data_IF_740280604196
#
_entry.id   IF_740280604196
#
_cell.length_a   1.000
_cell.length_b   1.000
_cell.length_c   1.000
_cell.angle_alpha   90.00
_cell.angle_beta   90.00
_cell.angle_gamma   90.00
#
_symmetry.space_group_name_H-M   'P 1'
#
loop_
_entity.id
_entity.type
_entity.pdbx_description
1 polymer ?
#
# COMPACT_ATOMS: atom_id res chain seq x y z
N UNK A 1 10.70 27.77 -21.00
CA UNK A 1 9.54 27.31 -21.11
C UNK A 1 9.02 27.35 -22.66
N UNK A 2 8.61 28.87 -22.66
CA UNK A 2 7.87 29.31 -24.07
C UNK A 2 8.21 27.97 -24.98
N UNK A 3 9.71 28.66 -25.58
CA UNK A 3 10.47 27.63 -26.18
C UNK A 3 9.94 26.10 -26.76
N UNK A 4 10.04 25.62 -25.40
CA UNK A 4 9.42 24.18 -25.73
C UNK A 4 8.04 24.12 -25.98
N UNK A 5 6.97 24.74 -25.38
CA UNK A 5 6.02 24.98 -26.20
C UNK A 5 5.32 25.62 -27.37
N UNK A 6 6.20 26.04 -27.97
CA UNK A 6 6.21 26.61 -29.16
C UNK A 6 6.98 25.37 -30.15
N UNK A 7 7.99 24.49 -29.28
CA UNK A 7 8.37 23.34 -30.01
C UNK A 7 7.61 22.12 -30.09
N UNK A 8 6.74 22.04 -29.22
CA UNK A 8 5.16 20.89 -29.25
C UNK A 8 4.08 21.01 -30.73
N UNK A 9 4.02 22.38 -30.35
CA UNK A 9 3.40 23.00 -31.33
C UNK A 9 3.90 22.58 -32.29
N UNK A 10 5.21 22.73 -32.94
CA UNK A 10 5.42 23.01 -34.37
C UNK A 10 5.68 21.23 -34.64
N UNK A 11 5.76 20.34 -33.73
CA UNK A 11 6.13 18.90 -33.94
C UNK A 11 4.56 18.54 -34.21
N UNK A 12 3.28 19.07 -33.79
CA UNK A 12 1.99 18.39 -33.78
C UNK A 12 1.98 19.61 -35.45
N UNK A 13 1.77 20.17 -35.38
CA UNK A 13 2.14 20.91 -37.27
C UNK A 13 2.15 20.68 -38.34
N UNK A 14 3.99 20.08 -37.86
CA UNK A 14 4.49 19.17 -39.15
C UNK A 14 4.11 17.68 -39.48
N UNK A 15 3.97 16.99 -37.69
CA UNK A 15 3.54 15.19 -37.98
C UNK A 15 1.91 15.40 -38.46
N UNK A 16 1.07 16.44 -38.17
CA UNK A 16 -0.33 16.64 -38.18
C UNK A 16 -1.06 14.98 -37.21
N UNK A 17 -0.05 14.59 -35.99
CA UNK A 17 -0.10 13.87 -34.84
C UNK A 17 -0.80 14.70 -33.83
N UNK A 18 -1.61 14.21 -32.91
CA UNK A 18 -1.96 15.04 -31.79
C UNK A 18 -0.46 14.31 -30.55
N UNK A 19 -0.64 15.63 -29.39
CA UNK A 19 0.38 14.93 -28.42
C UNK A 19 -0.26 15.66 -27.44
N UNK A 20 -1.02 13.93 -26.54
CA UNK A 20 -1.63 14.05 -25.66
C UNK A 20 -0.99 13.97 -24.31
N UNK A 21 -1.28 14.49 -23.31
CA UNK A 21 -1.01 13.75 -22.19
C UNK A 21 -0.04 14.51 -21.68
N UNK A 22 0.25 15.70 -22.10
CA UNK A 22 1.80 16.64 -21.44
C UNK A 22 1.41 16.98 -19.75
N UNK A 23 2.16 16.43 -19.36
CA UNK A 23 2.20 17.04 -17.68
C UNK A 23 3.48 17.87 -17.89
N UNK A 24 2.80 19.23 -17.32
CA UNK A 24 4.26 20.15 -16.79
C UNK A 24 3.71 20.84 -15.52
N UNK A 25 4.73 21.35 -14.79
CA UNK A 25 4.38 21.94 -14.04
C UNK A 25 4.73 23.41 -14.66
N UNK A 26 3.84 24.74 -13.86
CA UNK A 26 3.73 25.92 -14.17
C UNK A 26 3.90 26.90 -12.76
N UNK A 27 4.13 28.05 -13.15
CA UNK A 27 3.68 29.04 -12.12
C UNK A 27 2.90 30.19 -12.37
N UNK A 28 2.15 30.09 -11.17
CA UNK A 28 1.09 31.29 -11.43
C UNK A 28 1.40 32.46 -11.41
N UNK A 29 1.39 33.97 -11.71
CA UNK A 29 1.71 35.14 -11.41
C UNK A 29 1.42 35.38 -9.84
N UNK A 30 1.19 34.92 -8.82
CA UNK A 30 1.21 35.17 -7.58
C UNK A 30 2.45 34.11 -7.20
N UNK A 31 3.00 33.23 -8.03
CA UNK A 31 4.52 32.68 -7.38
C UNK A 31 3.97 31.10 -7.57
N UNK A 32 2.81 30.84 -7.15
CA UNK A 32 2.03 29.64 -6.70
C UNK A 32 2.57 28.57 -7.66
N UNK A 33 3.02 27.72 -7.36
CA UNK A 33 3.71 26.29 -8.39
C UNK A 33 2.12 25.42 -8.69
N UNK A 34 1.61 24.86 -9.32
CA UNK A 34 0.49 24.61 -10.09
C UNK A 34 1.11 23.28 -11.31
N UNK A 35 0.34 22.07 -12.03
CA UNK A 35 0.40 21.30 -12.70
C UNK A 35 -1.12 21.44 -13.87
N UNK A 36 -0.63 21.47 -14.85
CA UNK A 36 -1.50 21.41 -15.84
C UNK A 36 -1.13 20.34 -17.10
N UNK A 37 -2.07 19.29 -16.98
CA UNK A 37 -1.99 18.66 -18.41
C UNK A 37 -2.69 19.24 -19.46
N UNK A 38 -1.61 18.81 -20.81
CA UNK A 38 -1.77 20.00 -22.20
C UNK A 38 -1.78 18.74 -23.14
N UNK A 39 -2.88 19.10 -23.87
CA UNK A 39 -3.30 17.88 -24.92
C UNK A 39 -3.27 18.81 -26.37
N UNK A 40 -2.36 18.49 -27.15
CA UNK A 40 -2.31 19.63 -28.32
C UNK A 40 -2.96 19.00 -29.74
N UNK A 41 -3.90 19.23 -30.31
CA UNK A 41 -4.81 18.55 -31.52
C UNK A 41 -4.82 18.93 -32.85
N UNK A 42 -3.93 18.52 -34.01
CA UNK A 42 -4.04 19.56 -35.08
C UNK A 42 -5.15 19.62 -35.66
N UNK A 43 -5.37 21.57 -36.17
CA UNK A 43 -6.71 21.21 -36.39
C UNK A 43 -6.64 21.43 -38.14
N UNK A 44 -7.78 20.66 -38.89
CA UNK A 44 -7.43 20.35 -40.13
C UNK A 44 -8.57 21.12 -40.94
N UNK A 45 -7.92 21.44 -42.13
CA UNK A 45 -9.26 21.63 -43.04
C UNK A 45 -9.71 20.45 -43.76
N UNK A 46 -11.16 20.81 -44.56
CA UNK A 46 -11.96 19.35 -45.31
C UNK A 46 -10.62 18.81 -46.31
N UNK A 47 -9.28 19.47 -46.42
CA UNK A 47 -8.89 18.78 -47.61
C UNK A 47 -7.38 17.62 -46.81
N UNK A 48 -7.38 18.10 -45.24
CA UNK A 48 -6.78 17.38 -44.25
C UNK A 48 -5.08 18.31 -44.28
N UNK A 49 -5.11 19.50 -44.92
CA UNK A 49 -4.04 20.33 -44.23
C UNK A 49 -4.15 20.72 -42.92
N UNK A 50 -3.00 20.89 -42.12
CA UNK A 50 -2.73 21.39 -40.73
C UNK A 50 -3.11 23.06 -40.97
N UNK A 51 -4.15 23.44 -40.44
CA UNK A 51 -4.66 24.84 -40.10
C UNK A 51 -3.85 25.60 -38.61
N UNK A 52 -4.09 24.70 -37.65
CA UNK A 52 -3.19 25.13 -36.51
C UNK A 52 -2.91 23.83 -35.88
N UNK A 53 -2.97 24.58 -34.28
CA UNK A 53 -3.29 23.53 -32.60
C UNK A 53 -3.80 24.37 -32.20
N UNK A 54 -5.35 22.87 -32.06
CA UNK A 54 -5.98 23.39 -31.00
C UNK A 54 -5.11 22.43 -29.22
N UNK A 55 -5.02 23.56 -28.64
CA UNK A 55 -4.28 23.33 -27.08
C UNK A 55 -5.66 22.75 -25.87
N UNK A 56 -5.90 22.15 -25.04
CA UNK A 56 -6.97 21.94 -24.14
C UNK A 56 -5.89 21.61 -23.04
N UNK A 57 -5.51 22.71 -21.77
CA UNK A 57 -5.28 22.60 -20.54
C UNK A 57 -6.18 22.54 -19.59
N UNK A 58 -5.76 21.33 -18.35
CA UNK A 58 -6.45 20.99 -17.41
C UNK A 58 -5.70 21.28 -16.59
N UNK A 59 -5.90 21.87 -15.72
CA UNK A 59 -5.44 22.28 -14.16
C UNK A 59 -5.09 20.73 -13.28
N UNK A 60 -4.66 20.50 -13.41
CA UNK A 60 -4.35 18.82 -12.15
C UNK A 60 -3.72 18.83 -10.78
N UNK A 61 -3.60 20.23 -10.58
CA UNK A 61 -2.96 20.36 -9.37
C UNK A 61 -3.14 19.70 -8.08
N UNK A 62 -4.52 19.29 -8.12
CA UNK A 62 -5.47 19.09 -7.00
C UNK A 62 -4.84 17.49 -7.06
N UNK A 63 -5.21 16.89 -7.92
CA UNK A 63 -5.10 15.78 -8.37
C UNK A 63 -3.50 15.19 -7.92
N UNK A 64 -2.53 15.81 -8.68
CA UNK A 64 -1.44 15.60 -8.21
C UNK A 64 -0.78 15.82 -6.26
N UNK A 65 -1.43 16.79 -6.00
CA UNK A 65 -1.14 16.75 -4.23
C UNK A 65 -1.77 15.83 -3.73
N UNK A 66 -3.04 15.38 -3.79
CA UNK A 66 -3.68 14.17 -3.53
C UNK A 66 -2.69 12.77 -3.39
N UNK A 67 -2.61 12.42 -4.92
CA UNK A 67 -1.38 11.08 -5.18
C UNK A 67 -0.29 11.58 -4.24
N UNK A 68 0.13 12.72 -4.14
CA UNK A 68 1.98 12.84 -3.26
C UNK A 68 1.00 12.73 -1.80
N UNK A 69 0.48 12.96 -1.42
CA UNK A 69 0.00 12.97 -0.08
C UNK A 69 -0.25 11.53 0.20
N UNK A 70 -0.92 11.01 -0.67
CA UNK A 70 -1.42 9.39 -0.23
C UNK A 70 -0.39 9.15 -0.48
N UNK A 71 0.99 9.07 -1.33
CA UNK A 71 2.36 8.48 -0.93
C UNK A 71 2.97 8.44 0.13
N UNK A 72 3.41 9.88 0.16
CA UNK A 72 3.60 9.98 1.66
C UNK A 72 3.12 9.44 2.68
N UNK A 73 2.02 9.46 2.76
CA UNK A 73 1.46 8.67 3.92
C UNK A 73 1.70 7.15 4.15
N UNK A 74 1.94 6.26 2.75
CA UNK A 74 1.84 5.10 2.64
C UNK A 74 3.33 4.75 2.94
N UNK A 75 4.50 5.87 2.52
CA UNK A 75 5.72 5.80 2.83
C UNK A 75 6.20 5.56 4.54
N UNK A 76 5.56 6.71 5.10
CA UNK A 76 5.35 6.96 6.19
C UNK A 76 5.44 5.52 7.24
N UNK A 77 3.96 4.55 6.64
CA UNK A 77 3.56 3.75 7.28
C UNK A 77 4.37 2.90 6.95
N UNK A 78 4.77 2.59 6.01
CA UNK A 78 5.37 1.53 5.90
C UNK A 78 7.07 1.87 6.70
N UNK A 79 7.62 3.08 7.05
CA UNK A 79 8.60 3.40 7.97
C UNK A 79 8.41 2.97 9.05
N UNK A 80 7.31 2.88 9.33
CA UNK A 80 6.87 2.56 11.02
C UNK A 80 6.82 1.53 11.17
N UNK A 81 5.90 0.27 10.53
CA UNK A 81 6.49 -0.56 10.16
C UNK A 81 7.37 -1.57 10.30
N UNK A 82 8.44 -0.87 9.26
CA UNK A 82 9.89 -1.39 9.09
C UNK A 82 10.69 -1.34 10.21
N UNK A 83 10.29 0.06 11.13
CA UNK A 83 11.22 0.61 12.31
C UNK A 83 11.03 -0.34 13.64
N UNK A 84 9.36 -1.22 13.86
CA UNK A 84 9.39 -1.59 14.92
C UNK A 84 10.09 -2.59 15.48
N UNK A 85 10.16 -2.65 16.51
CA UNK A 85 10.96 -3.83 17.40
C UNK A 85 10.20 -5.00 17.59
N UNK A 86 9.01 -5.33 17.16
CA UNK A 86 7.97 -6.25 17.48
C UNK A 86 7.88 -7.02 15.92
N UNK A 87 7.31 -7.69 15.60
CA UNK A 87 6.61 -8.50 14.87
C UNK A 87 5.06 -7.96 14.64
N UNK A 88 4.91 -7.78 13.15
CA UNK A 88 3.50 -7.16 13.45
C UNK A 88 2.57 -7.80 12.20
N UNK A 89 1.46 -8.21 12.34
CA UNK A 89 0.82 -9.25 11.73
C UNK A 89 -0.52 -8.45 11.43
N UNK A 90 -0.65 -8.02 9.94
CA UNK A 90 -2.22 -7.59 10.11
C UNK A 90 -3.42 -9.16 9.18
N UNK A 91 -4.45 -9.26 10.11
CA UNK A 91 -5.15 -10.49 9.44
C UNK A 91 -6.84 -10.28 9.07
N UNK A 92 -7.29 -10.75 8.01
CA UNK A 92 -8.31 -10.22 8.02
C UNK A 92 -9.62 -11.47 8.87
N UNK A 93 -11.09 -11.09 8.64
CA UNK A 93 -12.13 -12.15 9.25
C UNK A 93 -11.66 -13.33 8.70
N UNK A 94 -11.48 -14.02 8.06
CA UNK A 94 -11.05 -14.85 7.40
C UNK A 94 -9.71 -15.82 8.09
N UNK A 95 -8.67 -15.05 8.89
CA UNK A 95 -7.74 -15.77 9.46
C UNK A 95 -6.25 -15.54 8.40
N UNK A 96 -6.54 -14.58 6.99
CA UNK A 96 -5.81 -14.60 5.90
C UNK A 96 -5.00 -13.22 6.15
N UNK A 97 -3.46 -13.62 6.29
CA UNK A 97 -2.41 -12.67 6.40
C UNK A 97 -2.45 -11.30 4.88
N UNK A 98 -2.73 -10.32 5.29
CA UNK A 98 -2.73 -9.04 4.82
C UNK A 98 -0.98 -8.56 4.25
N UNK A 99 -0.84 -8.49 5.90
CA UNK A 99 0.64 -7.52 5.59
C UNK A 99 1.57 -8.11 6.98
N UNK A 100 2.76 -8.07 6.68
CA UNK A 100 3.79 -8.65 7.55
C UNK A 100 4.54 -7.50 7.74
N UNK A 101 5.59 -7.28 8.73
CA UNK A 101 6.35 -6.84 8.72
C UNK A 101 7.46 -7.65 8.69
N UNK A 102 9.20 -6.50 8.50
CA UNK A 102 10.21 -7.40 7.85
C UNK A 102 10.87 -8.60 9.30
N UNK A 103 10.12 -8.01 10.49
CA UNK A 103 10.36 -8.47 11.83
C UNK A 103 9.67 -10.04 12.04
N UNK A 104 8.52 -10.29 11.11
CA UNK A 104 7.68 -11.35 10.70
C UNK A 104 8.34 -12.17 10.19
N UNK A 105 8.86 -11.47 9.24
CA UNK A 105 9.68 -12.69 7.78
C UNK A 105 10.76 -13.25 8.16
N UNK A 106 11.82 -12.42 9.10
CA UNK A 106 13.06 -12.70 9.68
C UNK A 106 13.12 -13.76 10.85
N UNK A 107 11.58 -13.60 11.23
CA UNK A 107 11.44 -14.30 12.72
C UNK A 107 10.89 -15.98 12.27
N UNK A 108 9.76 -15.91 11.63
CA UNK A 108 9.24 -17.11 11.11
C UNK A 108 10.25 -17.96 9.67
N UNK A 109 11.26 -17.34 9.41
CA UNK A 109 12.26 -17.77 8.37
C UNK A 109 11.52 -17.79 7.01
N UNK A 110 11.19 -16.69 6.46
CA UNK A 110 9.98 -16.17 5.22
C UNK A 110 10.92 -15.03 4.29
N UNK A 111 10.77 -15.39 3.22
CA UNK A 111 11.17 -14.67 2.31
C UNK A 111 10.26 -12.78 2.30
N UNK A 112 10.60 -11.54 2.25
CA UNK A 112 9.56 -10.53 2.04
C UNK A 112 8.64 -10.61 1.50
N UNK A 113 7.19 -10.77 1.60
CA UNK A 113 6.33 -10.50 0.64
C UNK A 113 5.65 -12.08 0.52
N UNK A 114 6.66 -12.97 1.12
CA UNK A 114 5.56 -14.71 0.93
C UNK A 114 4.81 -14.79 1.85
N UNK A 115 4.21 -14.16 2.62
CA UNK A 115 3.25 -14.30 3.70
C UNK A 115 2.01 -14.39 3.37
N UNK A 116 1.71 -12.91 2.89
CA UNK A 116 0.35 -12.14 3.02
C UNK A 116 -0.44 -12.89 1.61
N UNK A 117 -1.46 -13.27 1.99
CA UNK A 117 -2.26 -14.23 1.14
C UNK A 117 -1.96 -15.48 1.71
N UNK A 118 -1.43 -16.09 2.94
CA UNK A 118 -1.44 -17.06 3.27
C UNK A 118 -1.93 -16.93 4.80
N UNK A 119 -2.66 -18.56 4.94
CA UNK A 119 -3.59 -18.42 6.06
C UNK A 119 -2.51 -18.38 7.12
N UNK A 120 -3.10 -17.42 8.61
CA UNK A 120 -1.94 -17.42 9.64
C UNK A 120 -1.89 -18.88 10.41
N UNK A 121 -2.79 -19.45 9.99
CA UNK A 121 -2.36 -20.93 10.99
C UNK A 121 -1.61 -21.78 10.52
N UNK A 122 -0.98 -21.10 9.22
CA UNK A 122 0.36 -21.70 8.85
C UNK A 122 1.80 -21.08 9.60
N UNK A 123 1.69 -20.43 10.48
CA UNK A 123 2.98 -20.24 11.39
C UNK A 123 2.86 -20.50 12.58
N UNK A 124 1.83 -21.44 12.80
CA UNK A 124 1.71 -22.54 13.64
C UNK A 124 2.12 -24.27 13.40
N UNK A 125 1.96 -24.71 14.79
CA UNK A 125 2.87 -25.85 14.46
C UNK A 125 0.90 -26.81 14.36
N UNK A 126 0.93 -27.65 13.55
CA UNK A 126 -0.52 -28.51 12.79
C UNK A 126 -1.09 -28.97 14.23
N UNK A 127 -0.41 -29.42 15.51
CA UNK A 127 -0.98 -29.60 16.71
C UNK A 127 -1.44 -28.57 17.42
N UNK A 128 -1.67 -27.16 17.12
CA UNK A 128 -2.42 -26.03 17.71
C UNK A 128 -3.18 -25.05 16.74
N UNK A 129 -3.51 -25.73 15.36
CA UNK A 129 -4.59 -25.35 14.90
C UNK A 129 -5.70 -25.48 15.37
N UNK A 130 -6.22 -24.83 15.42
CA UNK A 130 -7.99 -24.46 15.32
C UNK A 130 -8.65 -25.52 14.62
N UNK A 131 -9.39 -26.50 14.98
CA UNK A 131 -9.70 -27.55 13.95
C UNK A 131 -11.61 -27.19 13.85
N UNK A 132 -12.13 -27.21 12.52
CA UNK A 132 -13.30 -26.84 12.60
C UNK A 132 -13.21 -25.45 11.93
N UNK A 133 -15.00 -24.60 11.93
CA UNK A 133 -15.23 -23.46 11.96
C UNK A 133 -14.92 -22.17 12.65
N UNK A 134 -14.03 -22.88 14.24
CA UNK A 134 -13.49 -21.80 14.54
C UNK A 134 -12.04 -21.13 14.28
N UNK A 135 -11.55 -21.46 12.68
CA UNK A 135 -10.20 -21.38 12.39
C UNK A 135 -9.74 -19.60 12.49
N UNK A 136 -11.00 -18.40 12.73
CA UNK A 136 -10.68 -17.18 13.15
C UNK A 136 -10.39 -16.95 14.21
N UNK A 137 -11.04 -18.21 15.14
CA UNK A 137 -11.27 -17.56 16.77
C UNK A 137 -9.83 -17.52 17.71
N UNK A 138 -8.83 -18.27 17.28
CA UNK A 138 -7.67 -17.64 17.82
C UNK A 138 -7.10 -16.39 17.53
N UNK A 139 -6.82 -16.09 16.56
CA UNK A 139 -6.76 -14.46 16.38
C UNK A 139 -7.61 -12.91 15.89
N UNK A 140 -9.31 -13.90 16.11
CA UNK A 140 -10.22 -13.27 16.39
C UNK A 140 -10.78 -12.51 17.69
N UNK A 141 -10.39 -11.79 18.64
CA UNK A 141 -11.15 -11.49 19.38
C UNK A 141 -12.24 -10.42 19.34
N UNK A 142 -13.52 -11.00 18.86
CA UNK A 142 -14.85 -10.28 18.99
C UNK A 142 -15.03 -8.54 19.86
N UNK A 143 -15.23 -7.59 18.92
CA UNK A 143 -14.98 -6.28 19.67
C UNK A 143 -15.91 -6.21 21.09
N UNK A 144 -16.94 -7.45 21.86
CA UNK A 144 -17.50 -7.55 22.60
C UNK A 144 -16.79 -8.20 24.07
N UNK A 145 -15.74 -8.45 23.60
CA UNK A 145 -14.84 -8.96 24.44
C UNK A 145 -13.98 -8.08 25.23
N UNK A 146 -14.72 -7.28 25.66
CA UNK A 146 -13.63 -6.05 26.98
C UNK A 146 -12.53 -6.69 28.15
N UNK A 147 -11.88 -7.71 27.22
CA UNK A 147 -10.74 -7.59 27.92
C UNK A 147 -9.77 -7.27 27.35
N UNK A 148 -8.63 -6.46 27.43
CA UNK A 148 -7.55 -5.99 27.43
C UNK A 148 -6.71 -7.03 26.74
N UNK A 149 -6.37 -6.74 25.56
CA UNK A 149 -5.67 -7.70 24.50
C UNK A 149 -4.56 -8.88 25.69
N UNK A 150 -4.94 -10.32 25.93
CA UNK A 150 -4.46 -11.33 26.92
C UNK A 150 -3.11 -11.08 26.04
N UNK A 151 -1.84 -10.97 27.08
CA UNK A 151 -0.46 -11.48 26.09
C UNK A 151 -1.04 -13.03 26.39
N UNK A 152 -0.80 -13.44 24.76
CA UNK A 152 -0.46 -15.32 25.04
C UNK A 152 0.63 -15.84 25.03
N UNK A 153 1.23 -16.85 25.61
CA UNK A 153 2.16 -17.26 25.29
C UNK A 153 2.05 -18.30 23.99
N UNK A 154 2.74 -18.30 22.77
CA UNK A 154 2.50 -18.90 21.87
C UNK A 154 3.79 -19.78 21.37
N UNK A 155 3.28 -21.03 20.28
CA UNK A 155 4.04 -21.83 20.10
C UNK A 155 4.58 -21.51 18.07
N UNK A 156 5.48 -20.75 17.52
CA UNK A 156 5.72 -20.46 16.33
C UNK A 156 6.22 -21.60 15.43
N UNK A 157 6.18 -21.92 14.38
CA UNK A 157 6.63 -22.76 13.16
C UNK A 157 7.44 -22.10 12.29
N UNK A 158 8.75 -22.09 11.90
CA UNK A 158 9.17 -21.49 10.89
C UNK A 158 9.14 -22.69 10.05
N UNK A 159 9.73 -21.48 8.86
CA UNK A 159 9.87 -21.97 7.01
C UNK A 159 10.44 -23.15 6.83
N UNK A 160 11.62 -23.94 7.73
CA UNK A 160 12.60 -24.88 8.11
C UNK A 160 11.56 -25.93 8.75
N UNK A 161 10.59 -25.92 9.62
CA UNK A 161 10.22 -26.74 10.56
C UNK A 161 10.44 -27.00 12.25
N UNK A 162 10.91 -26.07 12.21
CA UNK A 162 11.73 -25.49 13.37
C UNK A 162 10.38 -24.61 14.45
N UNK A 163 10.34 -25.06 15.82
CA UNK A 163 9.78 -24.64 16.45
C UNK A 163 10.26 -23.45 17.52
N UNK A 164 9.55 -22.23 17.90
CA UNK A 164 10.02 -21.31 18.59
C UNK A 164 8.72 -20.85 19.64
N UNK A 165 9.45 -20.60 20.78
CA UNK A 165 8.04 -19.62 21.94
C UNK A 165 7.93 -18.26 21.59
N UNK A 166 6.92 -17.94 21.22
CA UNK A 166 6.66 -16.79 21.22
C UNK A 166 5.72 -15.54 22.04
N UNK A 167 5.33 -14.73 22.16
CA UNK A 167 4.36 -13.83 22.33
C UNK A 167 3.69 -13.23 21.72
N UNK A 168 2.05 -13.02 21.36
CA UNK A 168 1.24 -12.27 21.06
C UNK A 168 0.43 -11.39 21.71
N UNK A 169 0.17 -10.08 21.20
CA UNK A 169 -1.05 -9.71 21.54
C UNK A 169 -1.82 -9.39 20.43
N UNK A 170 -3.23 -9.36 20.88
CA UNK A 170 -3.83 -9.58 19.46
C UNK A 170 -5.07 -7.84 19.48
N UNK A 171 -5.23 -7.30 18.91
CA UNK A 171 -5.83 -5.85 18.82
C UNK A 171 -6.95 -5.82 17.75
N UNK A 172 -8.32 -6.24 17.90
CA UNK A 172 -8.95 -6.45 16.84
C UNK A 172 -9.27 -4.00 15.89
N UNK A 173 -9.64 -4.32 14.72
CA UNK A 173 -9.64 -2.97 14.51
C UNK A 173 -10.77 -3.17 13.56
N UNK A 174 -11.90 -2.19 13.28
CA UNK A 174 -12.98 -2.28 12.95
C UNK A 174 -12.92 -1.40 11.83
N UNK A 175 -12.97 -1.47 10.75
CA UNK A 175 -12.85 -0.51 9.34
C UNK A 175 -13.90 -0.95 8.58
N UNK A 176 -14.05 0.49 7.64
CA UNK A 176 -15.05 0.67 6.75
C UNK A 176 -15.27 -0.69 5.69
N UNK A 177 -14.52 -1.40 5.50
CA UNK A 177 -13.89 -2.85 4.79
C UNK A 177 -14.54 -4.16 5.37
N UNK A 178 -14.19 -4.08 6.70
CA UNK A 178 -14.96 -5.02 7.49
C UNK A 178 -13.70 -5.38 9.06
N UNK A 179 -13.90 -6.21 9.81
CA UNK A 179 -13.04 -6.52 10.96
C UNK A 179 -11.42 -7.28 10.60
N UNK A 180 -10.76 -6.46 11.23
CA UNK A 180 -9.07 -7.31 10.92
C UNK A 180 -8.25 -7.29 12.39
N UNK A 181 -7.49 -7.93 12.64
CA UNK A 181 -6.87 -8.27 13.71
C UNK A 181 -5.76 -7.92 13.81
N UNK A 182 -4.64 -6.56 14.26
CA UNK A 182 -3.43 -6.86 14.68
C UNK A 182 -2.79 -7.64 15.90
N UNK A 183 -1.77 -8.25 14.97
CA UNK A 183 -1.17 -9.22 15.83
C UNK A 183 0.41 -8.42 16.36
N UNK A 184 0.46 -8.55 17.21
CA UNK A 184 2.12 -8.05 17.80
C UNK A 184 2.92 -9.20 18.10
N UNK A 185 3.50 -9.69 17.71
CA UNK A 185 4.88 -11.23 17.76
C UNK A 185 5.70 -10.63 18.43
N UNK A 186 5.73 -10.97 19.96
CA UNK A 186 7.46 -10.36 20.75
C UNK A 186 8.25 -11.51 20.52
N UNK A 187 9.25 -11.91 20.36
CA UNK A 187 10.11 -13.32 21.08
C UNK A 187 10.02 -13.27 22.21
N UNK A 188 9.84 -14.54 23.09
CA UNK A 188 9.88 -14.66 24.40
C UNK A 188 11.13 -14.54 25.00
N UNK A 189 11.34 -13.71 25.80
CA UNK A 189 12.60 -13.73 26.98
C UNK A 189 12.98 -15.00 27.46
N UNK A 190 13.91 -15.99 26.72
CA UNK A 190 13.83 -17.13 27.80
C UNK A 190 14.21 -17.05 29.03
N UNK A 191 13.63 -17.44 29.95
CA UNK A 191 13.82 -17.28 31.45
C UNK A 191 14.75 -18.42 31.72
N UNK A 192 15.51 -18.05 31.91
CA UNK A 192 17.13 -18.48 31.84
C UNK A 192 16.48 -19.73 33.50
#
# INVERSE_FOLDING_TARGET
EAERYHQDDLEVIVSGRPKLGIIEPYQTGDGEKRWVQTDKVPYLDPQGNVLGVLVFAQDITERKRTEEALRESADCLRLVMESASNGIIVVDAEGMILLTNPHVDTQFGYERGELPGQPVERLMPARLRPQGSDRAGVFLIRPDDRSVSPVCECVGLRKDGTEFPFTMTLTPLMTTNGLYSVVAVNQAQGIA
#
